data_IF_073659219347
#
_entry.id   IF_073659219347
#
_cell.length_a   1.000
_cell.length_b   1.000
_cell.length_c   1.000
_cell.angle_alpha   90.00
_cell.angle_beta   90.00
_cell.angle_gamma   90.00
#
_symmetry.space_group_name_H-M   'P 1'
#
loop_
_entity.id
_entity.type
_entity.pdbx_description
1 polymer ?
#
# COMPACT_ATOMS: atom_id res chain seq x y z
N UNK A 1 12.19 20.56 -10.58
CA UNK A 1 11.07 19.42 -10.30
C UNK A 1 10.65 18.54 -10.73
N UNK A 2 10.50 17.29 -10.92
CA UNK A 2 9.97 16.12 -11.70
C UNK A 2 8.77 15.87 -10.88
N UNK A 3 7.56 15.79 -11.75
CA UNK A 3 6.10 15.71 -10.87
C UNK A 3 6.53 14.78 -9.93
N UNK A 4 5.49 14.87 -8.70
CA UNK A 4 5.77 14.14 -7.67
C UNK A 4 4.54 13.15 -7.63
N UNK A 5 3.92 13.19 -8.50
CA UNK A 5 2.18 12.44 -8.83
C UNK A 5 2.68 11.23 -9.41
N UNK A 6 3.68 11.68 -10.62
CA UNK A 6 3.93 10.63 -11.59
C UNK A 6 4.83 8.85 -11.16
N UNK A 7 5.85 9.89 -10.08
CA UNK A 7 5.88 8.20 -9.38
C UNK A 7 5.64 7.48 -8.57
N UNK A 8 4.28 8.03 -8.14
CA UNK A 8 3.66 7.30 -6.84
C UNK A 8 2.43 6.58 -7.98
N UNK A 9 2.11 6.81 -8.96
CA UNK A 9 1.29 6.38 -10.20
C UNK A 9 1.83 5.01 -10.55
N UNK A 10 3.39 4.94 -10.43
CA UNK A 10 3.99 4.39 -11.79
C UNK A 10 4.22 3.30 -10.46
N UNK A 11 4.76 3.92 -8.88
CA UNK A 11 5.12 2.97 -8.08
C UNK A 11 3.90 2.21 -7.66
N UNK A 12 2.49 2.30 -7.62
CA UNK A 12 1.26 1.55 -6.98
C UNK A 12 1.02 0.80 -8.21
N UNK A 13 1.40 0.87 -9.86
CA UNK A 13 1.05 -0.12 -10.41
C UNK A 13 1.96 -0.81 -10.62
N UNK A 14 3.50 -0.99 -10.37
CA UNK A 14 4.73 -1.95 -9.91
C UNK A 14 4.22 -2.80 -8.72
N UNK A 15 3.37 -2.42 -7.61
CA UNK A 15 3.46 -3.00 -6.18
C UNK A 15 2.37 -3.89 -6.81
N UNK A 16 0.76 -3.51 -7.48
CA UNK A 16 -0.32 -3.99 -7.91
C UNK A 16 0.19 -5.39 -8.71
N UNK A 17 1.22 -5.14 -9.64
CA UNK A 17 1.78 -6.64 -10.47
C UNK A 17 2.81 -7.47 -9.57
N UNK A 18 3.44 -6.93 -8.60
CA UNK A 18 4.32 -7.31 -7.81
C UNK A 18 3.76 -8.68 -6.66
N UNK A 19 2.49 -7.96 -6.18
CA UNK A 19 1.72 -8.30 -4.57
C UNK A 19 0.88 -8.81 -4.96
N UNK A 20 -0.23 -8.38 -6.28
CA UNK A 20 -1.30 -8.97 -6.82
C UNK A 20 -2.22 -7.96 -6.07
N UNK A 21 -2.26 -6.75 -5.84
CA UNK A 21 -2.81 -6.10 -5.05
C UNK A 21 -3.93 -5.00 -5.92
N UNK A 22 -5.15 -5.40 -5.70
CA UNK A 22 -6.13 -4.38 -6.21
C UNK A 22 -5.51 -2.75 -6.78
N UNK A 23 -5.68 -2.04 -7.66
CA UNK A 23 -5.05 -0.82 -7.87
C UNK A 23 -5.19 0.23 -6.84
N UNK A 24 -6.61 -0.11 -5.97
CA UNK A 24 -6.78 0.96 -4.62
C UNK A 24 -5.64 0.62 -3.62
N UNK A 25 -5.90 -0.63 -3.49
CA UNK A 25 -5.11 -1.21 -2.09
C UNK A 25 -3.23 -0.99 -2.80
N UNK A 26 -3.02 -0.73 -4.15
CA UNK A 26 -1.33 -0.90 -3.94
C UNK A 26 -1.22 0.60 -4.22
N UNK A 27 -2.12 1.67 -4.82
CA UNK A 27 -2.42 3.27 -4.40
C UNK A 27 -1.95 3.30 -2.93
N UNK A 28 -2.68 3.02 -1.61
CA UNK A 28 -2.46 3.05 -0.55
C UNK A 28 -1.01 2.61 0.21
N UNK A 29 -0.69 1.10 -0.32
CA UNK A 29 0.82 0.90 -0.27
C UNK A 29 1.77 1.55 -0.69
N UNK A 30 1.61 1.97 -1.92
CA UNK A 30 2.66 3.33 -2.68
C UNK A 30 3.13 4.28 -1.67
N UNK A 31 1.52 4.76 -1.01
CA UNK A 31 1.41 6.18 -0.05
C UNK A 31 2.44 6.19 0.81
N UNK A 32 2.05 4.85 1.54
CA UNK A 32 2.56 4.49 2.93
C UNK A 32 3.91 4.23 2.79
N UNK A 33 4.75 3.52 1.62
CA UNK A 33 6.10 3.66 1.49
C UNK A 33 6.70 4.53 0.95
N UNK A 34 6.14 5.72 0.47
CA UNK A 34 6.55 6.92 -0.20
C UNK A 34 6.86 7.83 1.17
N UNK A 35 6.00 7.60 1.92
CA UNK A 35 5.87 8.80 3.08
C UNK A 35 7.06 8.04 4.36
N UNK A 36 7.30 6.77 4.17
CA UNK A 36 7.87 5.95 5.17
C UNK A 36 7.04 5.47 6.54
N UNK A 37 6.02 5.20 6.26
CA UNK A 37 4.36 5.21 7.16
C UNK A 37 4.27 3.25 7.19
N UNK A 38 3.80 3.13 7.89
CA UNK A 38 3.16 1.63 8.67
C UNK A 38 1.64 1.88 8.21
N UNK A 39 1.01 1.25 7.58
CA UNK A 39 -0.64 0.63 7.01
C UNK A 39 -1.20 0.10 7.98
N UNK A 40 -1.93 0.96 9.46
CA UNK A 40 -2.71 0.38 10.11
C UNK A 40 -4.59 0.03 9.53
N UNK A 41 -4.99 -1.12 9.50
CA UNK A 41 -5.78 -1.38 9.04
C UNK A 41 -6.65 -2.93 9.20
N UNK A 42 -7.81 -3.30 9.28
CA UNK A 42 -8.76 -4.15 9.50
C UNK A 42 -9.17 -4.96 7.72
N UNK A 43 -8.93 -4.61 7.17
CA UNK A 43 -8.86 -5.28 5.93
C UNK A 43 -7.81 -6.32 5.50
N UNK A 44 -8.11 -7.56 5.72
CA UNK A 44 -7.58 -8.41 5.27
C UNK A 44 -7.10 -8.92 4.07
N UNK A 45 -7.68 -8.13 3.25
CA UNK A 45 -6.30 -7.70 1.98
C UNK A 45 -5.17 -7.61 2.28
N UNK A 46 -4.51 -6.92 3.30
CA UNK A 46 -3.43 -5.88 3.70
C UNK A 46 -2.66 -7.18 4.44
N UNK A 47 -3.16 -8.24 4.54
CA UNK A 47 -2.73 -9.17 6.16
C UNK A 47 -1.62 -10.06 5.84
N UNK A 48 -0.55 -10.02 6.25
CA UNK A 48 0.83 -10.32 6.37
C UNK A 48 1.69 -9.61 5.40
N UNK A 49 1.35 -8.87 4.39
CA UNK A 49 2.35 -7.78 3.83
C UNK A 49 3.59 -6.95 4.75
N UNK A 50 4.44 -6.78 4.10
CA UNK A 50 5.33 -5.87 5.15
C UNK A 50 4.75 -4.22 5.29
N UNK A 51 5.25 -3.85 6.92
CA UNK A 51 4.81 -2.45 6.81
C UNK A 51 3.62 -2.48 7.03
N UNK A 52 2.37 -3.97 7.11
CA UNK A 52 1.36 -3.64 7.71
C UNK A 52 0.68 -4.16 9.57
N UNK A 53 0.02 -3.44 9.77
CA UNK A 53 -0.16 -3.66 11.25
C UNK A 53 -1.54 -4.37 11.20
N UNK A 54 -2.27 -5.17 10.91
CA UNK A 54 -3.36 -5.55 10.37
C UNK A 54 -4.03 -6.11 12.06
N UNK A 55 -4.89 -5.24 12.36
CA UNK A 55 -5.90 -5.27 13.58
C UNK A 55 -7.29 -6.69 13.32
N UNK A 56 -7.63 -7.31 13.61
CA UNK A 56 -8.92 -7.73 13.71
C UNK A 56 -10.11 -7.04 14.69
N UNK A 57 -10.95 -7.18 13.94
CA UNK A 57 -12.53 -6.54 14.17
C UNK A 57 -12.61 -7.49 15.98
N UNK A 58 -12.09 -8.85 15.86
CA UNK A 58 -12.97 -9.56 16.95
C UNK A 58 -12.11 -9.27 18.04
N UNK A 59 -10.89 -8.49 18.26
CA UNK A 59 -10.66 -7.98 19.12
C UNK A 59 -10.99 -7.21 20.19
#
# INVERSE_FOLDING_TARGET
MVGAGLGLARRAAEISAALKLANADAIIYATAEHHNADILTCDAHFKGLERVLYIDEKD
#
